data_IF_808880298686
#
_entry.id   IF_808880298686
#
_cell.length_a   1.000
_cell.length_b   1.000
_cell.length_c   1.000
_cell.angle_alpha   90.00
_cell.angle_beta   90.00
_cell.angle_gamma   90.00
#
_symmetry.space_group_name_H-M   'P 1'
#
loop_
_entity.id
_entity.type
_entity.pdbx_description
1 polymer ?
#
# COMPACT_ATOMS: atom_id res chain seq x y z
N UNK A 1 24.69 19.96 27.27
CA UNK A 1 23.64 20.23 26.88
C UNK A 1 23.32 19.19 25.32
N UNK A 2 24.19 19.16 24.28
CA UNK A 2 24.16 18.89 23.19
C UNK A 2 23.69 17.02 23.16
N UNK A 3 24.52 16.07 24.28
CA UNK A 3 23.23 14.95 24.26
C UNK A 3 22.78 14.65 24.58
N UNK A 4 22.12 15.92 25.70
CA UNK A 4 20.11 15.65 25.86
C UNK A 4 19.57 16.50 25.38
N UNK A 5 19.83 17.11 24.03
CA UNK A 5 19.24 17.60 22.86
C UNK A 5 18.75 16.42 21.49
N UNK A 6 20.05 15.74 21.81
CA UNK A 6 20.10 14.64 20.82
C UNK A 6 19.47 13.16 21.38
N UNK A 7 19.66 13.14 22.78
CA UNK A 7 18.76 11.77 23.34
C UNK A 7 17.21 12.08 22.89
N UNK A 8 16.70 13.23 23.34
CA UNK A 8 14.99 13.86 23.46
C UNK A 8 15.29 13.88 21.80
N UNK A 9 15.59 14.12 20.53
CA UNK A 9 15.61 14.00 19.42
C UNK A 9 15.16 12.66 18.65
N UNK A 10 16.11 11.53 19.45
CA UNK A 10 16.07 10.14 19.30
C UNK A 10 14.62 9.78 19.70
N UNK A 11 14.86 10.24 21.28
CA UNK A 11 13.26 9.63 21.76
C UNK A 11 12.02 10.11 21.05
N UNK A 12 11.72 11.25 20.27
CA UNK A 12 11.06 12.03 19.43
C UNK A 12 10.68 11.55 18.41
N UNK A 13 11.94 10.97 17.16
CA UNK A 13 11.56 9.78 16.63
C UNK A 13 11.29 8.88 16.61
N UNK A 14 11.51 7.76 17.74
CA UNK A 14 11.14 6.80 18.19
C UNK A 14 9.74 6.66 18.05
N UNK A 15 8.84 8.07 18.79
CA UNK A 15 7.92 8.26 19.01
C UNK A 15 6.99 8.13 17.98
N UNK A 16 7.60 8.95 17.08
CA UNK A 16 6.71 9.40 15.68
C UNK A 16 6.87 7.75 14.80
N UNK A 17 7.58 6.84 14.58
CA UNK A 17 7.94 5.53 14.30
C UNK A 17 7.07 5.05 14.77
N UNK A 18 6.69 4.88 15.86
CA UNK A 18 5.45 4.07 16.17
C UNK A 18 4.13 4.35 16.30
N UNK A 19 4.08 5.37 16.14
CA UNK A 19 2.26 5.85 15.61
C UNK A 19 1.77 4.89 15.00
N UNK A 20 0.83 4.30 15.53
CA UNK A 20 -0.07 3.30 14.42
C UNK A 20 -0.64 3.61 13.27
N UNK A 21 -0.23 3.71 12.00
CA UNK A 21 -0.44 4.30 10.75
C UNK A 21 -2.19 4.42 10.37
N UNK A 22 -2.84 3.60 11.66
CA UNK A 22 -4.12 3.99 11.33
C UNK A 22 -4.98 2.56 10.77
N UNK A 23 -3.76 1.91 10.09
CA UNK A 23 -4.12 1.01 9.00
C UNK A 23 -3.42 -0.70 9.23
N UNK A 24 -4.07 -1.87 9.36
CA UNK A 24 -3.67 -2.81 9.23
C UNK A 24 -2.26 -3.35 8.08
N UNK A 25 -1.09 -3.50 8.31
CA UNK A 25 -0.80 -3.78 6.87
C UNK A 25 0.18 -5.68 6.81
N UNK A 26 -0.84 -6.43 8.04
CA UNK A 26 -0.71 -7.44 8.34
C UNK A 26 -1.68 -8.39 7.06
N UNK A 27 -1.03 -9.75 6.94
CA UNK A 27 -1.91 -10.44 5.51
C UNK A 27 -2.03 -10.03 3.89
N UNK A 28 -1.90 -8.52 4.26
CA UNK A 28 -1.69 -7.65 2.92
C UNK A 28 -1.20 -7.81 2.00
N UNK A 29 -1.29 -8.51 0.98
CA UNK A 29 -0.23 -8.58 -0.47
C UNK A 29 -0.37 -7.49 -1.17
N UNK A 30 0.72 -6.67 -1.95
CA UNK A 30 0.43 -5.63 -2.83
C UNK A 30 1.36 -6.02 -4.02
N UNK A 31 0.60 -5.42 -5.25
CA UNK A 31 0.79 -6.21 -6.85
C UNK A 31 1.37 -4.99 -7.71
N UNK A 32 1.56 -4.79 -8.43
CA UNK A 32 1.82 -3.52 -9.87
C UNK A 32 1.26 -3.74 -10.84
N UNK A 33 0.57 -3.51 -11.45
CA UNK A 33 0.40 -3.82 -12.51
C UNK A 33 0.01 -2.78 -13.60
N UNK A 34 1.10 -2.75 -14.62
CA UNK A 34 1.18 -1.70 -15.35
C UNK A 34 0.58 -1.89 -16.86
N UNK A 35 -0.55 -0.99 -17.32
CA UNK A 35 -1.18 -1.13 -18.68
C UNK A 35 -0.93 -0.17 -19.70
N UNK A 36 -0.39 -0.66 -20.70
CA UNK A 36 -0.11 0.41 -21.66
C UNK A 36 -0.73 1.29 -21.76
N UNK A 37 -0.94 2.44 -21.86
CA UNK A 37 -2.28 3.54 -22.26
C UNK A 37 -2.38 3.73 -23.67
N UNK A 38 -2.20 3.00 -24.49
CA UNK A 38 -2.14 2.73 -26.37
C UNK A 38 -1.81 1.40 -26.16
N UNK A 39 -2.15 0.18 -26.72
CA UNK A 39 -4.05 0.19 -27.55
C UNK A 39 -4.96 0.73 -25.99
N UNK A 40 -4.75 -0.17 -24.76
CA UNK A 40 -5.40 -0.72 -24.12
C UNK A 40 -6.27 0.51 -23.18
N UNK A 41 -6.69 1.83 -23.72
CA UNK A 41 -7.65 2.47 -22.74
C UNK A 41 -8.31 1.98 -22.95
N UNK A 42 -9.31 1.82 -24.00
CA UNK A 42 -10.48 1.12 -23.05
C UNK A 42 -11.39 0.16 -22.44
N UNK A 43 -9.94 -1.17 -22.78
CA UNK A 43 -9.58 -2.19 -22.27
C UNK A 43 -9.74 -2.05 -20.42
N UNK A 44 -8.89 -1.17 -20.47
CA UNK A 44 -7.92 -0.64 -18.95
C UNK A 44 -9.13 -1.17 -17.56
N UNK A 45 -10.63 -0.34 -18.01
CA UNK A 45 -11.39 -1.06 -17.12
C UNK A 45 -11.83 -2.48 -17.07
N UNK A 46 -12.40 -2.70 -17.76
CA UNK A 46 -12.98 -4.05 -18.03
C UNK A 46 -11.66 -5.01 -17.40
N UNK A 47 -10.31 -5.25 -17.79
CA UNK A 47 -9.46 -5.90 -17.51
C UNK A 47 -9.10 -5.40 -15.91
N UNK A 48 -8.95 -4.58 -15.36
CA UNK A 48 -9.05 -4.70 -13.99
C UNK A 48 -9.95 -5.24 -12.75
N UNK A 49 -11.37 -5.06 -13.59
CA UNK A 49 -12.90 -5.74 -12.98
C UNK A 49 -12.71 -7.08 -13.00
N UNK A 50 -12.53 -7.61 -14.20
CA UNK A 50 -12.18 -9.28 -14.46
C UNK A 50 -11.03 -9.51 -13.27
N UNK A 51 -9.81 -8.64 -13.24
CA UNK A 51 -8.77 -9.06 -12.68
C UNK A 51 -9.34 -9.10 -11.18
N UNK A 52 -10.03 -8.34 -10.42
CA UNK A 52 -10.45 -8.01 -8.87
C UNK A 52 -11.27 -8.95 -8.82
N UNK A 53 -11.99 -9.54 -9.38
CA UNK A 53 -13.38 -10.45 -9.66
C UNK A 53 -12.59 -12.17 -9.53
N UNK A 54 -11.58 -12.22 -10.06
CA UNK A 54 -11.09 -13.91 -10.36
C UNK A 54 -9.93 -13.77 -8.67
N UNK A 55 -9.49 -12.90 -8.10
CA UNK A 55 -8.47 -12.87 -7.02
C UNK A 55 -9.41 -12.98 -5.81
N UNK A 56 -10.73 -12.06 -5.85
CA UNK A 56 -11.95 -12.19 -5.11
C UNK A 56 -11.93 -14.00 -4.51
N UNK A 57 -12.29 -14.45 -5.73
CA UNK A 57 -12.55 -16.03 -5.65
C UNK A 57 -11.47 -17.31 -5.38
N UNK A 58 -10.36 -16.51 -5.31
CA UNK A 58 -9.30 -17.40 -4.62
C UNK A 58 -9.62 -17.78 -3.22
N UNK A 59 -9.03 -18.81 -2.93
CA UNK A 59 -8.95 -19.47 -1.13
C UNK A 59 -8.45 -18.43 -0.94
N UNK A 60 -8.16 -18.20 0.67
CA UNK A 60 -7.88 -17.21 1.62
C UNK A 60 -7.89 -15.81 1.39
N UNK A 61 -8.61 -15.37 0.34
CA UNK A 61 -8.73 -13.86 -0.04
C UNK A 61 -9.73 -13.16 0.56
N UNK A 62 -9.48 -12.83 1.48
CA UNK A 62 -10.91 -12.07 2.27
C UNK A 62 -11.27 -10.69 2.01
N UNK A 63 -10.53 -10.02 1.18
CA UNK A 63 -10.97 -9.02 0.33
C UNK A 63 -9.76 -8.36 -1.16
N UNK A 64 -10.32 -7.98 -1.95
CA UNK A 64 -9.03 -7.52 -2.87
C UNK A 64 -10.28 -5.61 -3.47
N UNK A 65 -8.91 -4.90 -3.68
CA UNK A 65 -8.72 -3.72 -4.39
C UNK A 65 -7.54 -3.22 -5.03
N UNK A 66 -7.94 -2.41 -5.80
CA UNK A 66 -7.02 -1.46 -6.78
C UNK A 66 -6.71 -0.06 -6.10
N UNK A 67 -5.45 0.14 -6.16
CA UNK A 67 -4.90 1.70 -5.22
C UNK A 67 -3.90 1.82 -6.11
N UNK A 68 -4.34 3.13 -6.72
CA UNK A 68 -3.58 4.10 -7.72
C UNK A 68 -1.88 4.42 -6.62
N UNK A 69 -2.01 4.45 -5.77
CA UNK A 69 -0.77 4.90 -4.71
C UNK A 69 -0.82 4.02 -3.14
N UNK A 70 -0.31 3.27 -2.81
CA UNK A 70 -0.27 2.63 -1.65
C UNK A 70 0.10 3.57 -0.26
N UNK A 71 -0.51 3.93 0.44
CA UNK A 71 0.01 4.58 1.46
C UNK A 71 1.26 4.58 2.21
N UNK A 72 1.89 3.63 1.84
CA UNK A 72 3.30 3.72 1.92
C UNK A 72 4.38 3.09 0.68
N UNK A 73 3.66 3.44 -0.48
CA UNK A 73 4.22 3.27 -1.17
C UNK A 73 6.02 4.04 -1.47
N UNK A 74 7.17 3.73 -1.34
CA UNK A 74 8.54 4.41 -1.77
C UNK A 74 8.59 5.43 -3.05
N UNK A 75 8.03 6.54 -2.85
CA UNK A 75 8.37 7.66 -3.83
C UNK A 75 9.36 7.43 -5.34
#
# INVERSE_FOLDING_TARGET
ALLVGAALLLQSFWRLRNVDPGFDDDDVLTMAIALPFSPYRSEATPFFHTLLERIQGLPGVVAAGGAVTLPLSPG
#
